data_IF_189345169162
#
_entry.id   IF_189345169162
#
_cell.length_a   1.000
_cell.length_b   1.000
_cell.length_c   1.000
_cell.angle_alpha   90.00
_cell.angle_beta   90.00
_cell.angle_gamma   90.00
#
_symmetry.space_group_name_H-M   'P 1'
#
loop_
_entity.id
_entity.type
_entity.pdbx_description
1 polymer ?
#
# COMPACT_ATOMS: atom_id res chain seq x y z
N UNK A 1 -26.89 -11.52 -1.84
CA UNK A 1 -25.67 -11.45 -2.93
C UNK A 1 -25.28 -12.98 -2.51
N UNK A 2 -24.62 -13.79 -3.03
CA UNK A 2 -24.00 -14.97 -2.86
C UNK A 2 -22.43 -14.47 -3.35
N UNK A 3 -21.88 -14.70 -1.92
CA UNK A 3 -21.03 -14.52 -1.71
C UNK A 3 -19.99 -14.99 -1.96
N UNK A 4 -19.61 -14.91 -3.26
CA UNK A 4 -18.53 -15.94 -4.06
C UNK A 4 -16.65 -16.45 -3.61
N UNK A 5 -16.99 -15.79 -2.18
CA UNK A 5 -15.30 -16.14 -1.40
C UNK A 5 -15.44 -16.96 -0.39
N UNK A 6 -14.32 -17.42 -0.34
CA UNK A 6 -14.67 -18.81 0.77
C UNK A 6 -14.45 -18.17 2.74
N UNK A 7 -14.47 -16.53 2.52
CA UNK A 7 -14.29 -16.20 3.88
C UNK A 7 -15.80 -16.12 4.32
N UNK A 8 -16.85 -15.73 3.45
CA UNK A 8 -18.13 -15.78 4.05
C UNK A 8 -18.53 -14.11 4.63
N UNK A 9 -19.99 -13.77 5.15
CA UNK A 9 -20.28 -12.61 5.74
C UNK A 9 -19.48 -12.46 7.45
N UNK A 10 -19.37 -13.55 7.72
CA UNK A 10 -18.59 -13.09 8.98
C UNK A 10 -17.26 -12.71 8.83
N UNK A 11 -16.29 -12.94 7.75
CA UNK A 11 -15.61 -12.30 7.43
C UNK A 11 -15.26 -10.77 7.30
N UNK A 12 -16.18 -10.40 6.51
CA UNK A 12 -16.57 -9.37 5.88
C UNK A 12 -17.06 -8.32 7.23
N UNK A 13 -17.98 -8.83 8.12
CA UNK A 13 -18.05 -7.98 9.53
C UNK A 13 -16.57 -8.51 10.63
N UNK A 14 -16.18 -9.09 10.47
CA UNK A 14 -15.12 -9.14 10.99
C UNK A 14 -14.13 -8.10 10.29
N UNK A 15 -13.53 -7.98 9.46
CA UNK A 15 -13.06 -6.89 8.29
C UNK A 15 -13.55 -5.52 8.24
N UNK A 16 -14.97 -5.15 8.57
CA UNK A 16 -15.57 -3.93 9.17
C UNK A 16 -15.36 -3.38 10.11
N UNK A 17 -15.71 -4.09 11.18
CA UNK A 17 -15.50 -4.33 12.95
C UNK A 17 -13.56 -3.23 12.86
N UNK A 18 -12.96 -3.88 12.22
CA UNK A 18 -11.65 -3.37 12.09
C UNK A 18 -11.35 -2.52 11.54
N UNK A 19 -11.73 -2.20 10.14
CA UNK A 19 -11.80 -1.32 9.76
C UNK A 19 -12.50 0.53 10.37
N UNK A 20 -13.65 0.14 10.63
CA UNK A 20 -14.06 1.45 11.53
C UNK A 20 -13.20 2.17 12.55
N UNK A 21 -12.12 0.89 13.27
CA UNK A 21 -11.47 1.30 14.35
C UNK A 21 -10.10 1.73 13.50
N UNK A 22 -9.82 1.45 12.43
CA UNK A 22 -9.02 1.97 11.51
C UNK A 22 -9.34 3.57 11.01
N UNK A 23 -10.28 3.54 10.59
CA UNK A 23 -10.91 4.85 10.26
C UNK A 23 -10.86 5.83 11.31
N UNK A 24 -11.40 5.63 12.28
CA UNK A 24 -11.81 6.09 13.69
C UNK A 24 -10.39 6.87 14.28
N UNK A 25 -9.13 5.88 14.23
CA UNK A 25 -7.87 5.85 14.62
C UNK A 25 -6.90 7.11 13.72
N UNK A 26 -7.15 6.84 12.30
CA UNK A 26 -6.89 7.93 11.75
C UNK A 26 -7.41 9.01 11.66
N UNK A 27 -8.76 9.67 11.85
CA UNK A 27 -9.27 10.76 12.27
C UNK A 27 -8.44 11.25 13.67
N UNK A 28 -8.45 10.72 14.57
CA UNK A 28 -7.94 10.96 15.74
C UNK A 28 -6.43 12.00 15.42
N UNK A 29 -5.52 11.45 13.97
CA UNK A 29 -4.44 12.05 13.71
C UNK A 29 -4.14 12.70 12.48
N UNK A 30 -5.90 13.24 12.26
CA UNK A 30 -6.00 14.01 11.19
C UNK A 30 -5.34 13.76 9.69
N UNK A 31 -5.51 12.45 9.42
CA UNK A 31 -4.94 11.67 8.29
C UNK A 31 -6.41 10.81 7.35
N UNK A 32 -6.25 11.53 6.51
CA UNK A 32 -7.28 11.20 5.38
C UNK A 32 -6.93 9.74 4.86
N UNK A 33 -7.91 8.73 4.67
CA UNK A 33 -7.36 7.55 4.02
C UNK A 33 -8.32 7.06 2.29
N UNK A 34 -7.57 6.39 1.77
CA UNK A 34 -8.29 6.25 0.40
C UNK A 34 -8.74 4.62 0.60
N UNK A 35 -10.00 4.24 0.82
CA UNK A 35 -10.97 3.03 1.50
C UNK A 35 -10.58 2.07 0.11
N UNK A 36 -10.24 1.45 -0.33
CA UNK A 36 -10.38 0.37 -1.50
C UNK A 36 -11.70 -1.21 -1.03
N UNK A 37 -12.32 -0.67 -1.78
CA UNK A 37 -13.58 -1.78 -1.06
C UNK A 37 -13.49 -2.79 -2.47
N UNK A 38 -13.36 -4.23 -1.98
CA UNK A 38 -13.75 -5.22 -3.20
C UNK A 38 -15.24 -5.08 -3.59
N UNK A 39 -15.95 -5.45 -4.64
CA UNK A 39 -17.53 -5.88 -4.99
C UNK A 39 -18.34 -6.20 -3.65
N UNK A 40 -18.05 -7.37 -3.18
CA UNK A 40 -18.53 -8.20 -2.27
C UNK A 40 -19.00 -7.40 -0.38
N UNK A 41 -17.85 -6.34 -0.49
CA UNK A 41 -18.03 -5.34 0.66
C UNK A 41 -18.65 -4.22 0.46
N UNK A 42 -18.72 -3.43 -1.00
CA UNK A 42 -19.30 -3.23 -1.95
C UNK A 42 -21.13 -3.40 -1.33
N UNK A 43 -21.67 -4.16 -1.62
CA UNK A 43 -23.06 -4.65 -0.98
C UNK A 43 -22.82 -4.88 -0.14
N UNK A 44 -21.64 -5.75 0.79
CA UNK A 44 -22.38 -5.85 2.06
C UNK A 44 -22.41 -4.28 2.96
N UNK A 45 -21.95 -3.47 2.47
CA UNK A 45 -22.11 -2.19 3.05
C UNK A 45 -23.52 -1.28 2.52
N UNK A 46 -23.87 -1.80 1.59
CA UNK A 46 -25.15 -0.78 0.99
C UNK A 46 -25.91 -1.62 1.50
N UNK A 47 -26.03 -3.02 1.55
CA UNK A 47 -27.59 -3.77 2.47
C UNK A 47 -27.71 -2.95 3.75
N UNK A 48 -27.08 -2.29 4.46
CA UNK A 48 -27.08 -1.63 5.83
C UNK A 48 -27.44 -0.43 5.88
N UNK A 49 -28.22 -0.03 6.51
CA UNK A 49 -28.46 1.45 6.93
C UNK A 49 -27.60 2.08 7.62
N UNK A 50 -26.98 1.43 8.84
CA UNK A 50 -25.96 1.55 9.58
C UNK A 50 -24.83 2.25 9.04
N UNK A 51 -24.54 0.75 7.91
CA UNK A 51 -22.63 0.93 7.29
C UNK A 51 -23.00 2.08 6.22
N UNK A 52 -24.30 2.33 5.55
CA UNK A 52 -24.40 3.48 4.88
C UNK A 52 -24.04 4.94 5.76
N UNK A 53 -24.32 4.82 6.68
CA UNK A 53 -24.02 6.14 7.24
C UNK A 53 -22.52 6.24 7.82
N UNK A 54 -21.88 4.80 8.03
CA UNK A 54 -20.78 4.96 8.41
C UNK A 54 -19.79 5.55 7.06
N UNK A 55 -20.25 4.99 6.44
CA UNK A 55 -19.47 5.28 5.13
C UNK A 55 -19.68 7.26 4.53
N UNK A 56 -21.20 7.33 4.92
CA UNK A 56 -21.13 8.73 4.42
C UNK A 56 -20.95 9.64 5.52
N UNK A 57 -20.32 9.22 6.73
CA UNK A 57 -19.66 10.27 8.01
C UNK A 57 -17.82 10.04 7.03
N UNK A 58 -17.80 8.62 6.90
CA UNK A 58 -15.91 8.73 6.65
C UNK A 58 -15.94 9.97 5.01
N UNK A 59 -16.84 10.05 4.31
CA UNK A 59 -16.62 10.86 3.25
C UNK A 59 -16.96 12.37 3.33
N UNK A 60 -17.78 12.37 4.92
CA UNK A 60 -17.80 13.90 5.41
C UNK A 60 -16.31 14.39 5.97
N UNK A 61 -15.73 13.21 6.65
CA UNK A 61 -14.25 13.35 7.31
C UNK A 61 -12.97 13.72 6.08
N UNK A 62 -13.62 13.38 4.85
CA UNK A 62 -12.75 13.61 3.59
C UNK A 62 -12.11 12.48 3.66
N UNK A 63 -11.97 10.95 3.92
CA UNK A 63 -11.71 10.37 3.45
C UNK A 63 -12.45 9.77 2.06
N UNK A 64 -11.65 8.95 1.29
CA UNK A 64 -11.98 8.89 -0.01
C UNK A 64 -12.46 7.30 -0.51
N UNK A 65 -13.50 6.70 -1.25
CA UNK A 65 -13.94 5.73 -1.65
C UNK A 65 -13.31 5.21 -2.86
N UNK A 66 -13.17 4.37 -2.93
CA UNK A 66 -12.26 3.58 -4.39
C UNK A 66 -12.59 1.72 -4.36
N UNK A 67 -11.82 1.51 -5.24
CA UNK A 67 -12.23 -0.14 -6.28
C UNK A 67 -11.05 -0.61 -5.95
N UNK A 68 -10.90 -2.07 -5.21
CA UNK A 68 -10.23 -3.11 -5.22
C UNK A 68 -10.56 -3.99 -5.74
N UNK A 69 -9.88 -4.45 -7.05
CA UNK A 69 -10.22 -5.61 -8.04
C UNK A 69 -9.04 -6.82 -7.69
N UNK A 70 -9.51 -8.07 -7.75
CA UNK A 70 -8.67 -9.43 -7.84
C UNK A 70 -8.80 -9.93 -9.28
N UNK A 71 -8.28 -10.43 -10.07
CA UNK A 71 -8.23 -10.77 -11.52
C UNK A 71 -8.47 -12.54 -10.97
N UNK A 72 -9.37 -13.05 -12.28
CA UNK A 72 -9.38 -14.54 -12.45
C UNK A 72 -8.47 -15.36 -11.91
N UNK A 73 -7.12 -14.93 -12.39
CA UNK A 73 -5.80 -15.56 -12.55
C UNK A 73 -5.41 -15.67 -9.96
N UNK A 74 -5.96 -14.72 -9.77
CA UNK A 74 -5.67 -14.67 -8.38
C UNK A 74 -6.40 -15.71 -7.45
N UNK A 75 -5.70 -16.49 -6.64
CA UNK A 75 -6.74 -17.66 -5.79
C UNK A 75 -7.91 -17.03 -4.82
N UNK A 76 -7.86 -15.58 -4.40
CA UNK A 76 -9.02 -14.86 -3.58
C UNK A 76 -9.54 -14.25 -5.17
N UNK A 77 -10.04 -14.41 -6.25
CA UNK A 77 -10.77 -13.82 -7.20
C UNK A 77 -11.64 -13.48 -6.44
N UNK A 78 -12.45 -12.38 -6.76
CA UNK A 78 -13.42 -11.55 -6.18
C UNK A 78 -14.71 -12.16 -7.39
N UNK A 79 -14.74 -12.69 -8.48
CA UNK A 79 -15.73 -13.18 -9.34
C UNK A 79 -16.44 -12.51 -10.16
N UNK A 80 -15.67 -11.31 -10.71
CA UNK A 80 -16.28 -10.29 -11.84
C UNK A 80 -14.91 -11.23 -12.83
N UNK A 81 -15.62 -10.62 -13.79
CA UNK A 81 -14.43 -11.29 -14.97
C UNK A 81 -15.68 -10.91 -16.67
N UNK A 82 -14.83 -10.72 -17.69
CA UNK A 82 -15.38 -10.59 -19.01
C UNK A 82 -14.60 -12.21 -19.71
N UNK A 83 -14.14 -13.24 -19.10
CA UNK A 83 -13.50 -14.10 -19.93
C UNK A 83 -14.33 -15.06 -20.15
N UNK A 84 -14.76 -15.63 -21.02
CA UNK A 84 -15.68 -16.96 -21.82
C UNK A 84 -15.13 -18.37 -20.46
N UNK A 85 -15.69 -18.91 -20.53
CA UNK A 85 -15.47 -19.98 -19.54
C UNK A 85 -13.98 -21.08 -19.55
N UNK A 86 -13.63 -20.79 -21.11
CA UNK A 86 -12.41 -21.21 -21.99
C UNK A 86 -11.38 -20.55 -21.20
N UNK A 87 -11.29 -18.68 -21.94
CA UNK A 87 -10.83 -17.98 -21.53
C UNK A 87 -10.44 -17.61 -20.12
N UNK A 88 -11.28 -18.28 -19.29
CA UNK A 88 -11.44 -18.17 -17.84
C UNK A 88 -10.57 -19.33 -17.21
N UNK A 89 -10.65 -20.57 -17.44
CA UNK A 89 -9.77 -21.81 -17.51
C UNK A 89 -8.56 -21.34 -17.45
N UNK A 90 -8.28 -20.94 -19.21
CA UNK A 90 -7.04 -20.33 -19.28
C UNK A 90 -6.23 -19.48 -18.20
N UNK A 91 -6.57 -18.53 -18.29
CA UNK A 91 -6.14 -17.51 -16.30
C UNK A 91 -5.73 -18.27 -15.36
N UNK A 92 -6.83 -19.00 -15.17
CA UNK A 92 -6.47 -19.90 -13.59
C UNK A 92 -5.13 -20.55 -13.77
N UNK A 93 -5.19 -21.43 -15.17
CA UNK A 93 -3.91 -22.19 -15.21
C UNK A 93 -2.46 -21.31 -15.38
N UNK A 94 -2.62 -19.84 -15.06
CA UNK A 94 -1.34 -19.10 -15.36
C UNK A 94 -0.89 -18.36 -16.78
N UNK A 95 -2.07 -19.11 -18.00
CA UNK A 95 -2.30 -18.85 -19.36
C UNK A 95 -2.90 -17.24 -19.89
N UNK A 96 -1.79 -16.49 -20.46
CA UNK A 96 -2.37 -15.07 -20.52
C UNK A 96 -3.76 -15.45 -21.31
N UNK A 97 -5.12 -15.44 -21.73
CA UNK A 97 -6.03 -15.65 -22.01
C UNK A 97 -6.40 -14.49 -23.43
N UNK A 98 -6.29 -15.51 -24.62
CA UNK A 98 -6.17 -14.49 -26.07
C UNK A 98 -7.53 -13.82 -26.32
N UNK A 99 -8.33 -13.57 -25.54
CA UNK A 99 -9.59 -12.86 -26.03
C UNK A 99 -9.43 -11.54 -24.93
N UNK A 100 -9.73 -10.84 -25.86
CA UNK A 100 -10.11 -9.51 -25.07
C UNK A 100 -11.28 -9.45 -24.60
N UNK A 101 -11.06 -9.31 -23.12
CA UNK A 101 -11.77 -9.19 -21.81
C UNK A 101 -12.61 -8.06 -21.84
N UNK A 102 -14.00 -7.54 -22.30
CA UNK A 102 -14.67 -6.82 -22.46
C UNK A 102 -15.55 -6.71 -21.27
N UNK A 103 -14.83 -5.56 -20.55
CA UNK A 103 -15.38 -4.63 -19.28
C UNK A 103 -17.26 -4.81 -19.05
N UNK A 104 -17.34 -5.41 -17.52
CA UNK A 104 -17.60 -4.28 -16.15
C UNK A 104 -18.76 -3.83 -15.69
N UNK A 105 -19.95 -4.13 -16.18
CA UNK A 105 -21.45 -3.59 -15.88
C UNK A 105 -21.99 -3.97 -14.43
N UNK A 106 -21.31 -5.22 -14.21
CA UNK A 106 -21.91 -5.62 -12.90
C UNK A 106 -20.90 -5.64 -11.38
N UNK A 107 -19.71 -5.30 -11.85
CA UNK A 107 -18.69 -4.59 -11.20
C UNK A 107 -18.84 -3.75 -10.60
N UNK A 108 -19.05 -2.42 -11.34
CA UNK A 108 -19.37 -1.13 -10.92
C UNK A 108 -20.73 -1.02 -10.90
N UNK A 109 -21.71 -1.68 -11.12
CA UNK A 109 -22.70 -1.95 -10.53
C UNK A 109 -22.76 -1.87 -9.10
N UNK A 110 -22.25 -2.64 -8.30
CA UNK A 110 -22.01 -2.72 -7.13
C UNK A 110 -21.21 -1.50 -6.23
N UNK A 111 -20.47 -1.25 -6.87
CA UNK A 111 -19.85 0.45 -6.13
C UNK A 111 -21.19 1.27 -6.47
N UNK A 112 -21.87 1.66 -7.54
CA UNK A 112 -22.69 2.82 -7.90
C UNK A 112 -23.33 3.16 -6.69
N UNK A 113 -23.87 2.24 -6.06
CA UNK A 113 -24.81 2.18 -4.67
C UNK A 113 -23.68 2.91 -3.22
N UNK A 114 -22.45 3.24 -3.35
CA UNK A 114 -21.47 3.60 -2.54
C UNK A 114 -21.16 5.04 -3.01
N UNK A 115 -20.46 4.81 -4.05
CA UNK A 115 -19.95 6.33 -5.38
C UNK A 115 -20.09 5.69 -6.78
N UNK A 116 -21.17 6.74 -6.83
CA UNK A 116 -21.06 6.47 -8.35
C UNK A 116 -19.75 6.85 -9.71
N UNK A 117 -18.96 7.98 -8.92
CA UNK A 117 -17.93 8.96 -9.57
C UNK A 117 -16.75 7.70 -8.97
N UNK A 118 -16.51 6.11 -8.99
CA UNK A 118 -15.28 6.14 -8.24
C UNK A 118 -13.84 6.53 -9.28
N UNK A 119 -13.06 7.41 -8.39
CA UNK A 119 -12.39 7.71 -9.22
C UNK A 119 -10.81 7.25 -9.30
N UNK A 120 -10.70 6.20 -7.96
CA UNK A 120 -9.49 5.41 -7.08
C UNK A 120 -9.42 4.04 -7.15
N UNK A 121 -8.38 3.15 -8.05
CA UNK A 121 -8.86 1.82 -7.69
C UNK A 121 -7.84 1.41 -7.78
N UNK A 122 -7.61 0.01 -7.43
CA UNK A 122 -6.20 -0.92 -7.36
C UNK A 122 -6.80 -1.98 -8.05
N UNK A 123 -6.73 -2.61 -9.30
CA UNK A 123 -6.80 -3.74 -10.24
C UNK A 123 -5.77 -4.49 -10.36
N UNK A 124 -5.79 -5.38 -9.39
CA UNK A 124 -4.92 -6.68 -9.63
C UNK A 124 -5.18 -7.57 -10.48
N UNK A 125 -5.00 -7.27 -12.13
CA UNK A 125 -5.07 -7.96 -12.97
C UNK A 125 -4.05 -8.03 -13.62
N UNK A 126 -3.41 -9.26 -14.31
CA UNK A 126 -2.45 -9.46 -15.52
C UNK A 126 -3.13 -9.90 -16.40
N UNK A 127 -4.55 -10.81 -16.89
CA UNK A 127 -4.91 -11.70 -17.79
C UNK A 127 -5.81 -10.45 -18.39
N UNK A 128 -7.04 -10.20 -17.23
CA UNK A 128 -7.86 -9.18 -17.75
C UNK A 128 -7.57 -7.51 -18.43
N UNK A 129 -7.07 -6.92 -19.28
CA UNK A 129 -6.62 -6.28 -19.79
C UNK A 129 -7.76 -4.98 -20.05
N UNK A 130 -8.72 -5.29 -20.83
CA UNK A 130 -9.89 -4.16 -20.53
C UNK A 130 -10.67 -3.85 -19.90
N UNK A 131 -10.53 -4.84 -18.78
CA UNK A 131 -10.94 -4.37 -16.99
C UNK A 131 -10.04 -3.14 -16.32
N UNK A 132 -8.82 -3.20 -17.21
CA UNK A 132 -7.79 -2.23 -16.85
C UNK A 132 -7.90 -0.64 -17.41
N UNK A 133 -8.51 -1.27 -18.26
CA UNK A 133 -9.12 0.15 -19.26
C UNK A 133 -10.45 1.16 -18.68
N UNK A 134 -11.55 0.14 -18.14
CA UNK A 134 -12.16 0.67 -17.77
C UNK A 134 -11.79 1.38 -15.97
N UNK A 135 -11.06 0.42 -15.42
CA UNK A 135 -10.18 0.88 -14.12
C UNK A 135 -10.29 2.62 -14.03
N UNK A 136 -10.76 2.93 -13.02
CA UNK A 136 -10.82 4.40 -12.13
C UNK A 136 -9.60 5.08 -13.30
N UNK A 137 -9.52 6.61 -13.00
CA UNK A 137 -8.48 7.44 -13.46
C UNK A 137 -7.52 7.49 -12.69
N UNK A 138 -7.27 6.58 -11.48
CA UNK A 138 -5.92 6.57 -10.80
C UNK A 138 -5.61 5.22 -10.05
N UNK A 139 -4.76 5.21 -10.35
CA UNK A 139 -3.92 3.37 -10.04
C UNK A 139 -3.18 3.59 -8.98
N UNK A 140 -3.85 2.67 -7.75
CA UNK A 140 -2.34 2.45 -7.01
C UNK A 140 -1.07 1.62 -7.11
N UNK A 141 -1.64 0.00 -7.87
CA UNK A 141 -1.23 -1.19 -7.94
C UNK A 141 -0.52 -1.10 -8.95
N UNK A 142 0.68 -1.52 -9.16
CA UNK A 142 2.05 -2.31 -10.21
C UNK A 142 1.15 -2.58 -11.23
N UNK A 143 -0.05 -2.91 -11.52
CA UNK A 143 -0.81 -3.25 -12.41
C UNK A 143 -0.28 -2.66 -13.68
N UNK A 144 -0.23 -3.72 -14.92
CA UNK A 144 0.10 -2.95 -16.11
C UNK A 144 -1.01 -2.63 -16.78
N UNK A 145 -1.59 -1.19 -16.43
CA UNK A 145 -3.05 -0.61 -16.82
C UNK A 145 -2.81 -0.75 -18.33
N UNK A 146 -3.94 -1.02 -18.93
CA UNK A 146 -3.83 -1.39 -20.33
C UNK A 146 -3.58 0.41 -21.05
N UNK A 147 -2.48 0.56 -21.58
CA UNK A 147 -2.62 1.33 -22.58
C UNK A 147 -2.55 3.07 -22.19
N UNK A 148 -2.88 3.10 -21.11
CA UNK A 148 -2.95 4.72 -20.63
C UNK A 148 -1.52 5.43 -20.00
N UNK A 149 -1.60 6.52 -20.03
CA UNK A 149 -0.59 7.39 -19.47
C UNK A 149 -0.96 7.63 -17.90
N UNK A 150 -1.48 6.64 -17.71
CA UNK A 150 -1.84 7.35 -15.91
C UNK A 150 -0.91 6.91 -14.95
N UNK A 151 -0.98 7.84 -14.26
CA UNK A 151 -0.22 8.16 -13.04
C UNK A 151 -0.21 7.18 -12.26
N UNK A 152 0.67 7.02 -12.19
CA UNK A 152 1.12 5.64 -10.98
C UNK A 152 1.89 5.81 -9.53
N UNK A 153 1.04 5.54 -8.72
CA UNK A 153 1.71 6.06 -7.20
C UNK A 153 2.08 4.40 -6.42
N UNK A 154 3.40 4.23 -6.31
CA UNK A 154 3.73 3.42 -5.22
C UNK A 154 3.69 3.47 -4.25
N UNK A 155 3.20 2.08 -3.77
CA UNK A 155 2.45 1.84 -2.48
C UNK A 155 3.40 0.84 -1.93
N UNK A 156 3.42 1.11 -0.30
CA UNK A 156 4.22 -0.06 -0.14
C UNK A 156 3.77 -0.75 1.16
N UNK A 157 3.33 -2.53 0.94
CA UNK A 157 2.49 -3.16 1.97
C UNK A 157 2.67 -3.40 3.37
N UNK A 158 3.28 -2.19 4.58
CA UNK A 158 4.38 -2.93 5.72
C UNK A 158 3.51 -3.96 6.79
N UNK A 159 3.79 -5.27 6.53
CA UNK A 159 3.50 -5.82 7.66
C UNK A 159 4.48 -6.42 8.77
N UNK A 160 4.25 -6.17 10.06
CA UNK A 160 4.78 -6.77 11.12
C UNK A 160 6.20 -5.68 11.22
N UNK A 161 6.79 -5.80 12.46
CA UNK A 161 7.23 -5.24 12.91
C UNK A 161 8.63 -4.38 11.83
N UNK A 162 9.20 -5.73 11.19
CA UNK A 162 10.27 -5.24 10.23
C UNK A 162 10.11 -4.84 8.71
N UNK A 163 8.52 -4.93 8.58
CA UNK A 163 8.05 -4.25 7.30
C UNK A 163 7.44 -2.55 7.74
N UNK A 164 7.13 -2.19 9.01
CA UNK A 164 6.81 -1.07 9.91
C UNK A 164 8.52 -0.20 9.75
N UNK A 165 9.49 -0.83 10.14
CA UNK A 165 10.66 -0.48 10.29
C UNK A 165 11.30 0.15 9.00
N UNK A 166 11.00 -0.89 8.30
CA UNK A 166 11.62 -0.79 6.73
C UNK A 166 10.80 0.51 5.79
N UNK A 167 9.43 0.58 5.99
CA UNK A 167 8.98 1.62 5.56
C UNK A 167 9.17 3.26 6.65
N UNK A 168 9.23 3.24 7.51
CA UNK A 168 9.57 4.55 8.11
C UNK A 168 10.96 4.64 7.54
N UNK A 169 11.75 3.93 7.80
CA UNK A 169 13.11 4.12 7.09
C UNK A 169 13.48 4.91 5.73
N UNK A 170 12.62 4.01 4.46
CA UNK A 170 12.53 4.49 3.55
C UNK A 170 11.53 6.07 3.28
N UNK A 171 10.53 6.61 3.93
CA UNK A 171 9.92 7.66 4.35
C UNK A 171 10.96 8.31 4.78
N UNK A 172 11.56 7.95 5.81
CA UNK A 172 12.92 8.87 6.53
C UNK A 172 13.48 9.70 5.81
N UNK A 173 13.82 8.94 4.12
CA UNK A 173 14.94 9.42 3.64
C UNK A 173 14.55 10.13 2.61
N UNK A 174 13.28 10.22 2.59
CA UNK A 174 12.41 11.16 1.51
C UNK A 174 12.78 12.69 1.10
N UNK A 175 13.43 13.40 0.68
CA UNK A 175 13.40 14.91 0.71
C UNK A 175 11.84 15.33 0.40
N UNK A 176 11.40 14.82 -0.78
CA UNK A 176 10.26 15.54 -1.26
C UNK A 176 9.42 14.01 -1.66
N UNK A 177 8.46 14.16 -2.26
CA UNK A 177 7.20 13.49 -2.92
C UNK A 177 7.03 12.49 -2.43
N UNK A 178 6.07 11.55 -2.87
CA UNK A 178 4.70 10.86 -2.16
C UNK A 178 5.39 9.53 -1.59
N UNK A 179 4.81 9.12 -0.57
CA UNK A 179 4.63 7.99 -0.17
C UNK A 179 3.49 6.59 0.61
N UNK A 180 2.91 5.77 -0.40
CA UNK A 180 1.59 4.87 -0.42
C UNK A 180 2.16 3.84 0.77
N UNK A 181 1.38 3.88 1.68
CA UNK A 181 1.00 2.92 3.03
C UNK A 181 0.07 2.07 2.46
N UNK A 182 -0.15 0.81 2.22
CA UNK A 182 -1.58 0.12 2.07
C UNK A 182 -1.42 -1.01 3.37
N UNK A 183 -2.77 -0.80 3.69
CA UNK A 183 -2.91 -1.61 4.94
C UNK A 183 -4.75 -3.04 4.81
N UNK A 184 -4.46 -4.22 4.95
CA UNK A 184 -5.80 -4.61 4.61
C UNK A 184 -6.47 -4.20 5.86
N UNK A 185 -8.08 -4.27 6.38
CA UNK A 185 -8.70 -4.61 7.41
C UNK A 185 -8.63 -5.27 8.15
N UNK A 186 -7.39 -6.15 8.52
CA UNK A 186 -7.44 -7.27 9.20
C UNK A 186 -6.93 -7.46 10.46
N UNK A 187 -7.07 -7.92 11.69
CA UNK A 187 -6.97 -8.31 13.04
C UNK A 187 -5.36 -8.25 12.88
N UNK A 188 -4.53 -8.78 12.33
CA UNK A 188 -3.34 -9.21 11.50
C UNK A 188 -2.60 -7.52 11.60
N UNK A 189 -3.17 -6.85 10.37
CA UNK A 189 -3.07 -6.25 10.17
C UNK A 189 -3.07 -4.34 11.09
N UNK A 190 -4.03 -4.31 11.86
CA UNK A 190 -4.22 -3.92 12.75
C UNK A 190 -3.04 -2.78 13.71
N UNK A 191 -2.21 -3.53 14.12
CA UNK A 191 -1.19 -3.37 15.06
C UNK A 191 -0.12 -2.91 13.74
N UNK A 192 0.58 -3.09 13.12
CA UNK A 192 1.36 -2.13 11.91
C UNK A 192 0.73 -0.73 11.35
N UNK A 193 -0.82 -1.19 11.05
CA UNK A 193 -1.53 0.08 10.96
C UNK A 193 -1.26 1.51 12.06
N UNK A 194 -1.14 1.18 13.10
CA UNK A 194 -1.10 1.77 14.07
C UNK A 194 -0.13 2.16 14.34
N UNK A 195 1.56 1.06 14.61
CA UNK A 195 2.31 1.53 14.26
C UNK A 195 2.64 2.85 13.38
N UNK A 196 2.21 2.45 12.10
CA UNK A 196 2.73 3.82 11.19
C UNK A 196 1.64 5.24 11.06
N UNK A 197 0.61 4.78 11.35
CA UNK A 197 0.00 6.48 12.14
C UNK A 197 0.83 6.87 12.95
N UNK A 198 1.11 6.45 14.31
CA UNK A 198 2.01 6.73 15.05
C UNK A 198 3.24 7.26 14.70
N UNK A 199 3.84 7.11 13.80
CA UNK A 199 5.07 7.09 13.36
C UNK A 199 4.64 8.80 12.48
N UNK A 200 4.08 8.69 11.60
CA UNK A 200 3.41 9.47 10.89
C UNK A 200 2.94 11.07 11.61
N UNK A 201 2.07 11.08 12.96
CA UNK A 201 2.05 12.30 13.94
C UNK A 201 3.27 12.56 14.92
N UNK A 202 4.58 11.61 14.38
CA UNK A 202 5.45 12.38 14.78
C UNK A 202 6.04 13.31 13.77
N UNK A 203 5.55 13.23 12.55
CA UNK A 203 6.45 14.10 11.37
C UNK A 203 5.22 14.55 10.45
N UNK A 204 3.88 14.76 11.01
CA UNK A 204 2.58 15.60 10.79
C UNK A 204 1.52 15.43 12.04
N UNK A 205 2.30 16.19 13.21
CA UNK A 205 0.98 16.24 13.94
C UNK A 205 -0.45 16.56 13.55
N UNK A 206 -0.37 17.16 13.00
CA UNK A 206 -2.01 17.69 12.19
C UNK A 206 -2.50 17.05 11.09
N UNK A 207 -1.95 15.85 10.71
CA UNK A 207 -2.05 15.74 9.26
C UNK A 207 -2.60 16.23 7.94
N UNK A 208 -1.65 17.80 7.87
CA UNK A 208 -1.86 18.52 6.83
C UNK A 208 -1.32 18.30 5.26
N UNK A 209 -0.12 17.65 5.44
CA UNK A 209 0.16 16.93 4.27
C UNK A 209 -0.37 15.27 3.80
N UNK A 210 -1.13 15.00 5.01
CA UNK A 210 -2.11 13.83 4.57
C UNK A 210 -3.38 13.95 3.27
N UNK A 211 -3.10 12.60 1.90
CA UNK A 211 -4.23 13.14 1.11
C UNK A 211 -4.48 12.22 0.73
N UNK A 212 -5.79 11.97 -0.19
CA UNK A 212 -5.88 10.73 -0.59
C UNK A 212 -5.92 10.49 -1.97
N UNK A 213 -5.87 9.47 -2.80
CA UNK A 213 -5.30 9.28 -3.84
C UNK A 213 -5.61 10.37 -5.11
N UNK A 214 -6.81 10.57 -5.18
CA UNK A 214 -7.47 11.38 -6.33
C UNK A 214 -7.02 12.76 -5.50
N UNK A 215 -6.93 13.22 -4.33
CA UNK A 215 -6.45 14.64 -3.93
C UNK A 215 -5.03 14.81 -4.28
N UNK A 216 -4.30 13.55 -4.48
CA UNK A 216 -2.74 13.45 -5.04
C UNK A 216 -2.47 14.46 -5.99
N UNK A 217 -4.10 13.32 -7.29
CA UNK A 217 -3.55 13.70 -8.25
C UNK A 217 -4.21 14.66 -9.30
N UNK A 218 -4.98 15.27 -8.32
CA UNK A 218 -5.74 16.79 -8.62
C UNK A 218 -4.77 17.67 -8.75
N UNK A 219 -4.40 17.91 -6.49
CA UNK A 219 -3.09 19.11 -6.89
C UNK A 219 -2.31 18.98 -7.68
N UNK A 220 -1.80 18.06 -8.82
CA UNK A 220 -0.77 17.58 -9.93
C UNK A 220 0.95 17.42 -8.59
N UNK A 221 0.50 16.90 -7.38
CA UNK A 221 1.56 16.54 -6.82
C UNK A 221 2.74 14.91 -6.79
N UNK A 222 2.26 14.62 -8.10
CA UNK A 222 3.13 13.61 -8.79
C UNK A 222 3.79 14.08 -9.47
N UNK A 223 5.08 13.79 -9.40
CA UNK A 223 6.22 14.55 -10.04
C UNK A 223 6.07 13.99 -11.71
N UNK A 224 5.67 15.02 -12.46
CA UNK A 224 5.60 15.41 -14.13
C UNK A 224 7.09 14.37 -14.05
N UNK A 225 7.21 13.44 -14.94
CA UNK A 225 8.26 13.19 -16.05
C UNK A 225 8.57 14.19 -16.88
N UNK A 226 9.39 15.12 -16.67
CA UNK A 226 9.72 15.56 -17.99
C UNK A 226 10.14 14.89 -19.47
N UNK A 227 9.24 15.23 -20.03
CA UNK A 227 9.25 14.23 -21.97
C UNK A 227 10.97 14.26 -21.89
N UNK A 228 11.77 13.81 -22.59
CA UNK A 228 13.10 13.89 -21.90
C UNK A 228 14.25 15.37 -22.44
N UNK A 229 14.57 15.26 -21.27
CA UNK A 229 16.00 15.90 -21.54
C UNK A 229 16.84 14.93 -22.78
N UNK A 230 16.64 14.79 -24.23
CA UNK A 230 17.16 14.32 -25.21
C UNK A 230 18.44 13.98 -25.01
N UNK A 231 19.10 12.91 -24.24
CA UNK A 231 20.48 12.69 -24.41
C UNK A 231 21.09 12.74 -25.75
N UNK A 232 22.35 13.77 -25.42
CA UNK A 232 22.95 14.02 -26.49
C UNK A 232 23.43 12.59 -27.33
N UNK A 233 22.82 12.53 -28.39
CA UNK A 233 23.51 10.99 -29.46
C UNK A 233 25.18 11.38 -29.43
N UNK A 234 25.81 10.68 -29.08
CA UNK A 234 27.17 10.22 -28.95
C UNK A 234 27.30 9.68 -30.54
N UNK A 235 27.76 10.50 -30.71
CA UNK A 235 28.27 11.04 -32.27
C UNK A 235 29.95 10.78 -31.75
N UNK A 236 30.22 9.24 -32.00
CA UNK A 236 31.93 9.05 -32.26
C UNK A 236 32.21 7.95 -31.82
N UNK A 237 32.20 6.46 -32.50
CA UNK A 237 32.92 5.31 -32.40
C UNK A 237 34.29 5.64 -32.45
N UNK A 238 35.07 5.37 -31.84
CA UNK A 238 36.28 5.55 -31.78
C UNK A 238 36.86 4.02 -31.83
N UNK A 239 37.80 3.58 -32.95
CA UNK A 239 38.25 2.73 -33.28
C UNK A 239 38.90 1.65 -31.93
N UNK A 240 38.00 0.47 -32.08
CA UNK A 240 38.68 -0.36 -31.16
C UNK A 240 39.87 -1.04 -31.44
N UNK A 241 41.26 -0.51 -30.51
CA UNK A 241 42.55 -0.96 -30.44
C UNK A 241 42.61 -2.09 -29.95
N UNK A 242 43.37 -3.17 -30.36
CA UNK A 242 43.49 -4.42 -30.47
C UNK A 242 44.13 -5.12 -29.09
N UNK A 243 43.83 -5.26 -28.29
CA UNK A 243 44.46 -6.07 -26.63
C UNK A 243 45.19 -7.07 -27.00
N UNK A 244 46.55 -7.30 -26.51
CA UNK A 244 47.12 -8.25 -26.66
C UNK A 244 46.47 -9.38 -25.51
N UNK A 245 47.00 -10.88 -25.90
CA UNK A 245 47.00 -12.16 -25.22
C UNK A 245 47.41 -11.86 -24.04
N UNK A 246 46.77 -12.36 -22.81
CA UNK A 246 46.55 -12.63 -21.62
C UNK A 246 46.23 -14.15 -21.30
N UNK A 247 47.43 -15.02 -21.08
CA UNK A 247 47.19 -15.94 -20.00
C UNK A 247 45.96 -17.05 -19.22
N UNK A 248 45.59 -18.55 -19.69
CA UNK A 248 44.57 -18.61 -18.82
C UNK A 248 45.32 -18.94 -17.45
N UNK A 249 44.11 -18.40 -16.92
CA UNK A 249 43.98 -18.58 -15.28
C UNK A 249 43.77 -19.78 -14.84
N UNK A 250 44.58 -20.49 -13.94
CA UNK A 250 44.46 -22.12 -13.55
C UNK A 250 43.38 -22.05 -12.22
N UNK A 251 42.25 -22.84 -12.20
CA UNK A 251 41.35 -23.34 -11.31
C UNK A 251 41.90 -23.89 -9.92
N UNK A 252 40.99 -23.24 -9.08
CA UNK A 252 41.32 -23.31 -7.62
C UNK A 252 40.85 -24.67 -7.31
N UNK A 253 41.51 -25.99 -7.17
CA UNK A 253 41.27 -27.00 -6.41
C UNK A 253 40.27 -27.14 -4.82
N UNK A 254 39.52 -28.27 -4.71
CA UNK A 254 38.20 -28.04 -3.48
C UNK A 254 38.98 -28.56 -2.46
N UNK A 255 38.92 -28.00 -1.57
CA UNK A 255 39.10 -28.06 0.31
C UNK A 255 38.43 -29.35 0.50
N UNK A 256 38.74 -30.23 1.71
CA UNK A 256 38.21 -31.13 2.08
C UNK A 256 38.22 -31.22 3.43
N UNK A 257 37.21 -30.58 4.22
CA UNK A 257 36.98 -30.75 5.31
C UNK A 257 35.15 -31.85 5.84
N UNK A 258 35.71 -33.18 6.13
CA UNK A 258 35.08 -34.00 6.91
C UNK A 258 34.16 -32.89 7.82
N UNK A 259 32.79 -33.59 7.90
CA UNK A 259 32.16 -34.74 8.54
C UNK A 259 32.26 -34.76 10.47
N UNK A 260 31.12 -34.12 10.82
CA UNK A 260 30.67 -34.36 11.98
C UNK A 260 29.23 -34.30 12.70
N UNK A 261 29.05 -35.30 12.44
CA UNK A 261 27.28 -36.05 12.95
C UNK A 261 27.47 -35.66 14.16
N UNK A 262 26.32 -35.72 15.45
CA UNK A 262 25.46 -36.68 16.11
C UNK A 262 24.66 -35.39 16.29
N UNK A 263 23.55 -36.32 16.47
CA UNK A 263 22.24 -35.99 17.03
C UNK A 263 22.30 -36.36 18.71
N UNK A 264 21.11 -35.40 19.64
CA UNK A 264 19.70 -35.44 19.84
C UNK A 264 19.18 -34.44 20.34
N UNK A 265 17.88 -33.93 21.12
CA UNK A 265 16.72 -34.60 20.99
C UNK A 265 15.49 -33.77 20.60
N UNK A 266 14.35 -34.11 20.40
CA UNK A 266 13.49 -32.90 20.20
C UNK A 266 13.13 -32.63 21.67
N UNK A 267 12.69 -30.96 22.19
CA UNK A 267 11.74 -30.69 22.96
C UNK A 267 10.47 -29.89 22.89
N UNK A 268 9.50 -30.20 23.35
CA UNK A 268 8.23 -29.78 23.49
C UNK A 268 8.31 -28.16 23.62
N UNK A 269 7.10 -27.58 22.93
CA UNK A 269 6.58 -26.14 22.88
C UNK A 269 5.73 -25.97 24.07
N UNK A 270 5.87 -24.66 24.67
CA UNK A 270 4.89 -23.96 25.30
C UNK A 270 3.98 -23.42 24.74
N UNK A 271 2.57 -23.88 25.24
CA UNK A 271 1.52 -22.43 25.22
C UNK A 271 0.75 -23.15 26.46
N UNK A 272 0.21 -22.17 27.59
CA UNK A 272 -0.61 -20.67 26.66
C UNK A 272 0.10 -19.72 28.22
N UNK A 273 -0.63 -18.57 27.75
CA UNK A 273 -1.30 -17.59 26.94
C UNK A 273 -1.90 -16.09 28.02
N UNK A 274 -2.67 -15.33 27.44
CA UNK A 274 -3.57 -14.31 27.93
C UNK A 274 -2.96 -13.51 28.43
N UNK A 275 -2.65 -12.00 28.20
CA UNK A 275 -2.68 -10.45 29.12
C UNK A 275 -2.07 -11.05 29.92
N UNK A 276 -1.00 -10.84 30.06
CA UNK A 276 0.12 -9.93 31.17
C UNK A 276 0.74 -8.53 30.48
N UNK A 277 0.25 -7.40 30.60
CA UNK A 277 0.59 -6.50 31.87
C UNK A 277 1.57 -6.14 31.83
N UNK A 278 2.37 -4.48 31.94
CA UNK A 278 3.32 -3.86 32.12
C UNK A 278 4.57 -3.55 31.42
N UNK A 279 4.63 -2.62 30.33
CA UNK A 279 5.77 -2.14 30.25
C UNK A 279 5.70 -0.82 30.86
N UNK A 280 6.54 -0.02 32.01
CA UNK A 280 6.48 1.09 32.18
C UNK A 280 7.83 1.39 32.73
N UNK A 281 8.72 2.33 32.30
CA UNK A 281 10.27 2.72 32.56
C UNK A 281 11.36 1.74 31.74
N UNK A 282 12.50 2.61 31.17
CA UNK A 282 13.24 2.45 31.03
C UNK A 282 14.16 3.71 30.26
N UNK A 283 14.55 4.74 30.80
CA UNK A 283 15.34 5.64 29.97
C UNK A 283 16.71 5.20 30.05
N UNK A 284 17.51 5.50 28.69
CA UNK A 284 19.39 5.93 28.31
C UNK A 284 19.30 7.38 27.90
N UNK A 285 19.96 7.89 28.57
CA UNK A 285 20.37 9.70 27.53
C UNK A 285 21.37 9.46 26.54
N UNK A 286 20.93 10.55 26.13
CA UNK A 286 22.40 11.74 25.24
C UNK A 286 22.68 11.13 24.15
N UNK A 287 22.60 12.36 23.52
CA UNK A 287 23.14 12.55 22.10
C UNK A 287 22.70 14.11 21.73
N UNK A 288 23.35 15.34 22.13
CA UNK A 288 23.25 16.76 21.95
C UNK A 288 22.74 16.98 20.95
N UNK A 289 21.56 17.81 20.61
CA UNK A 289 21.71 19.41 20.05
C UNK A 289 21.01 20.34 20.42
N UNK A 290 22.43 21.30 20.03
CA UNK A 290 22.06 23.22 21.70
C UNK A 290 21.03 23.63 20.53
N UNK A 291 20.64 23.73 21.25
CA UNK A 291 19.56 25.31 20.77
C UNK A 291 19.86 26.46 21.91
N UNK A 292 20.36 27.59 21.45
CA UNK A 292 20.87 28.79 21.92
C UNK A 292 19.58 29.46 22.24
N UNK A 293 18.47 29.46 23.04
CA UNK A 293 17.33 30.65 22.92
C UNK A 293 17.87 31.96 23.18
N UNK A 294 18.37 32.88 22.43
CA UNK A 294 18.32 34.44 22.80
C UNK A 294 17.12 34.73 23.72
N UNK A 295 17.82 35.10 25.16
CA UNK A 295 17.00 35.54 25.76
C UNK A 295 16.23 37.11 25.13
N UNK A 296 14.63 37.16 25.53
CA UNK A 296 14.25 38.46 24.87
C UNK A 296 14.78 39.54 26.10
N UNK A 297 14.72 41.11 25.75
CA UNK A 297 15.11 41.94 26.89
C UNK A 297 14.10 42.62 27.56
N UNK A 298 14.28 42.36 28.49
CA UNK A 298 13.44 43.21 30.17
C UNK A 298 12.57 44.02 29.48
N UNK A 299 10.86 43.83 29.39
CA UNK A 299 10.07 44.80 28.54
C UNK A 299 9.92 45.96 30.15
N UNK A 300 10.06 47.67 29.71
CA UNK A 300 10.24 48.82 30.71
C UNK A 300 8.55 48.85 30.91
N UNK A 301 8.28 48.82 32.34
CA UNK A 301 7.64 49.63 32.75
C UNK A 301 7.16 50.80 32.28
N UNK A 302 5.61 50.66 31.57
CA UNK A 302 5.14 51.89 31.76
C UNK A 302 4.53 52.62 33.14
N UNK A 303 5.50 53.18 33.71
CA UNK A 303 4.89 53.91 34.37
C UNK A 303 3.12 54.59 33.84
N UNK A 304 2.39 55.00 34.64
CA UNK A 304 0.99 55.57 34.45
C UNK A 304 1.45 57.08 35.14
N UNK A 305 1.12 57.92 34.22
CA UNK A 305 1.05 58.85 34.77
C UNK A 305 -0.49 59.80 35.06
#
# INVERSE_FOLDING_TARGET
PVYNGAQGEKALDESYTVLKKMVALAETQHVRLTLMFSPQYADYIATSPVRRIDLSNWKGTGHEIGAWHRGPADKDWDGYTNLSKEALAQARRGKTPKEPAGGHSEYFASFRQLEPAIRTGCMEDKADREFLAAAPGYEICPGRSAGGKKARLSCASPSGRTGIEKSTRAFSRMNDGIYGASFNSSPADFGPFYAWLSFLKTRDPQGLKSRTVSGIAEKNLLPVKKPGALKPENTAKTPRETRETRLPRLKPVPDIRSNMNKGRPPRLKPVPGFYSRFIRFMTVPSGRKVIILKKPPPEKDKKKK
#
